data_IF_630167304485
#
_entry.id   IF_630167304485
#
_cell.length_a   1.000
_cell.length_b   1.000
_cell.length_c   1.000
_cell.angle_alpha   90.00
_cell.angle_beta   90.00
_cell.angle_gamma   90.00
#
_symmetry.space_group_name_H-M   'P 1'
#
loop_
_entity.id
_entity.type
_entity.pdbx_description
1 polymer ?
#
# COMPACT_ATOMS: atom_id res chain seq x y z
N UNK A 1 -3.77 43.27 -6.43
CA UNK A 1 -4.78 42.50 -6.11
C UNK A 1 -4.21 41.08 -6.47
N UNK A 2 -4.33 40.17 -5.16
CA UNK A 2 -3.58 38.72 -5.14
C UNK A 2 -4.61 37.93 -5.67
N UNK A 3 -4.13 37.49 -6.59
CA UNK A 3 -5.33 35.95 -7.36
C UNK A 3 -5.47 35.11 -6.10
N UNK A 4 -6.61 35.34 -5.74
CA UNK A 4 -7.05 34.12 -4.31
C UNK A 4 -7.01 32.31 -5.71
N UNK A 5 -5.61 32.24 -5.62
CA UNK A 5 -5.13 30.58 -6.33
C UNK A 5 -6.87 29.63 -6.04
N UNK A 6 -7.08 29.49 -7.35
CA UNK A 6 -8.12 27.74 -6.56
C UNK A 6 -7.30 26.61 -6.13
N UNK A 7 -7.31 27.26 -4.37
CA UNK A 7 -6.91 25.49 -3.80
C UNK A 7 -8.09 24.21 -3.97
N UNK A 8 -7.70 23.14 -4.89
CA UNK A 8 -8.37 22.16 -4.31
C UNK A 8 -8.44 22.17 -3.08
N UNK A 9 -9.65 21.40 -2.69
CA UNK A 9 -9.53 20.80 -1.13
C UNK A 9 -8.67 19.22 -0.91
N UNK A 10 -7.90 19.19 -0.10
CA UNK A 10 -7.15 17.62 -0.43
C UNK A 10 -8.03 16.69 0.06
N UNK A 11 -8.05 15.59 -0.64
CA UNK A 11 -9.08 14.73 -0.23
C UNK A 11 -8.67 13.90 0.83
N UNK A 12 -9.58 13.18 1.67
CA UNK A 12 -9.92 12.75 3.06
C UNK A 12 -9.44 11.11 2.91
N UNK A 13 -8.22 11.10 2.74
CA UNK A 13 -7.42 10.17 2.09
C UNK A 13 -6.39 10.08 2.97
N UNK A 14 -5.84 8.67 3.45
CA UNK A 14 -4.71 8.33 4.02
C UNK A 14 -3.61 7.67 2.71
N UNK A 15 -4.01 7.27 1.72
CA UNK A 15 -3.31 6.96 0.58
C UNK A 15 -2.35 7.65 0.01
N UNK A 16 -0.96 7.39 -0.14
CA UNK A 16 -0.19 8.50 -0.65
C UNK A 16 -0.39 8.08 -2.21
N UNK A 17 -0.77 7.36 -2.42
CA UNK A 17 -1.40 7.07 -4.05
C UNK A 17 -2.02 7.69 -4.94
N UNK A 18 -2.75 8.57 -3.77
CA UNK A 18 -4.55 9.35 -4.11
C UNK A 18 -4.16 10.47 -4.13
N UNK A 19 -2.62 10.83 -3.48
CA UNK A 19 -2.34 12.42 -3.14
C UNK A 19 -1.62 12.85 -4.65
N UNK A 20 -1.86 14.18 -5.14
CA UNK A 20 -0.77 14.60 -5.81
C UNK A 20 0.84 15.27 -4.80
N UNK A 21 1.56 15.59 -5.74
CA UNK A 21 2.93 15.50 -4.52
C UNK A 21 3.39 16.87 -4.04
N UNK A 22 2.16 18.19 -4.54
CA UNK A 22 1.91 19.44 -4.04
C UNK A 22 1.34 19.00 -2.53
N UNK A 23 0.29 17.85 -2.77
CA UNK A 23 -0.26 18.00 -1.59
C UNK A 23 0.17 17.07 -0.04
N UNK A 24 1.17 15.82 -0.67
CA UNK A 24 2.38 15.65 -0.23
C UNK A 24 3.19 16.59 0.65
N UNK A 25 3.84 17.61 -0.45
CA UNK A 25 4.59 18.54 -0.05
C UNK A 25 4.05 19.12 1.43
N UNK A 26 2.55 19.85 0.77
CA UNK A 26 1.64 20.77 2.10
C UNK A 26 1.92 19.80 3.47
N UNK A 27 1.35 18.60 2.94
CA UNK A 27 1.26 17.88 4.21
C UNK A 27 3.00 17.62 5.20
N UNK A 28 3.80 17.59 4.36
CA UNK A 28 5.44 17.79 5.34
C UNK A 28 5.44 19.05 5.94
N UNK A 29 4.56 20.03 4.74
CA UNK A 29 5.10 20.86 5.66
C UNK A 29 4.31 21.36 7.30
N UNK A 30 2.83 21.13 6.75
CA UNK A 30 1.84 20.95 7.88
C UNK A 30 2.53 19.37 9.23
N UNK A 31 3.94 19.19 8.79
CA UNK A 31 4.21 18.16 10.23
C UNK A 31 4.01 16.80 10.08
N UNK A 32 3.10 16.48 8.96
CA UNK A 32 3.52 15.00 8.72
C UNK A 32 4.97 14.49 8.28
N UNK A 33 4.96 13.26 8.87
CA UNK A 33 6.48 12.34 9.19
C UNK A 33 6.36 11.20 8.80
N UNK A 34 5.48 10.13 9.25
CA UNK A 34 5.34 8.88 9.09
C UNK A 34 4.62 8.16 7.56
N UNK A 35 4.83 7.08 7.40
CA UNK A 35 4.54 6.49 6.16
C UNK A 35 4.38 4.96 6.83
N UNK A 36 3.84 4.28 6.42
CA UNK A 36 3.16 2.68 6.43
C UNK A 36 3.39 2.23 5.31
N UNK A 37 4.12 1.60 5.24
CA UNK A 37 4.69 1.05 4.31
C UNK A 37 3.48 -1.07 4.00
N UNK A 38 2.77 -1.10 3.50
CA UNK A 38 2.13 -2.55 3.51
C UNK A 38 2.67 -3.34 2.63
N UNK A 39 2.75 -4.69 3.50
CA UNK A 39 3.92 -5.60 2.57
C UNK A 39 2.47 -6.54 2.65
N UNK A 40 1.97 -7.02 1.32
CA UNK A 40 1.14 -8.15 0.77
C UNK A 40 1.85 -9.22 0.50
N UNK A 41 1.07 -9.88 -0.72
CA UNK A 41 2.04 -11.38 -1.21
C UNK A 41 0.61 -11.70 -2.10
N UNK A 42 1.10 -12.46 -3.54
CA UNK A 42 0.56 -13.14 -3.98
C UNK A 42 0.84 -14.56 -3.98
N UNK A 43 -0.14 -15.24 -3.34
CA UNK A 43 0.46 -16.41 -2.98
C UNK A 43 -0.79 -17.46 -2.59
N UNK A 44 -0.52 -18.48 -3.45
CA UNK A 44 -1.15 -20.05 -3.23
C UNK A 44 -2.07 -19.99 -1.37
N UNK A 45 -3.42 -20.40 -0.53
CA UNK A 45 -3.64 -20.18 -0.05
C UNK A 45 -5.18 -21.53 0.15
N UNK A 46 -5.00 -22.40 -0.27
CA UNK A 46 -5.92 -23.89 -0.28
C UNK A 46 -6.90 -23.09 -1.19
N UNK A 47 -7.70 -24.11 -1.93
CA UNK A 47 -8.58 -23.73 -3.17
C UNK A 47 -10.31 -22.96 -3.13
N UNK A 48 -10.02 -22.66 -1.40
CA UNK A 48 -11.16 -21.29 -1.54
C UNK A 48 -10.95 -19.76 -1.34
N UNK A 49 -9.67 -19.70 -1.34
CA UNK A 49 -9.15 -18.64 -1.49
C UNK A 49 -8.33 -17.41 -2.27
N UNK A 50 -8.43 -15.93 -2.36
CA UNK A 50 -8.10 -15.55 -3.68
C UNK A 50 -6.30 -15.94 -3.50
N UNK A 51 -5.69 -15.47 -4.10
CA UNK A 51 -4.51 -15.40 -4.40
C UNK A 51 -3.69 -14.21 -3.75
N UNK A 52 -4.50 -13.13 -4.48
CA UNK A 52 -4.41 -11.82 -3.55
C UNK A 52 -4.71 -11.08 -1.95
N UNK A 53 -5.36 -12.37 -1.10
CA UNK A 53 -5.93 -11.83 0.13
C UNK A 53 -4.94 -10.93 0.78
N UNK A 54 -3.46 -11.45 1.17
CA UNK A 54 -2.70 -10.68 1.69
C UNK A 54 -3.04 -9.21 1.57
N UNK A 55 -3.19 -8.98 0.23
CA UNK A 55 -3.10 -7.34 -0.38
C UNK A 55 -4.18 -6.79 0.46
N UNK A 56 -5.90 -7.01 -0.30
CA UNK A 56 -6.71 -6.66 0.35
C UNK A 56 -6.89 -6.49 2.26
N UNK A 57 -6.18 -7.12 2.89
CA UNK A 57 -6.00 -7.32 4.33
C UNK A 57 -5.13 -6.01 4.65
N UNK A 58 -3.97 -6.67 4.17
CA UNK A 58 -3.21 -5.54 5.07
C UNK A 58 -3.13 -3.96 4.65
N UNK A 59 -3.99 -3.72 3.46
CA UNK A 59 -4.33 -2.16 2.70
C UNK A 59 -5.64 -1.90 3.68
N UNK A 60 -6.16 -2.51 3.98
CA UNK A 60 -7.24 -2.39 5.13
C UNK A 60 -7.13 -2.09 6.23
N UNK A 61 -6.13 -3.01 6.92
CA UNK A 61 -5.45 -2.74 7.94
C UNK A 61 -4.56 -1.57 8.59
N UNK A 62 -3.50 -1.27 7.26
CA UNK A 62 -2.72 -0.36 7.16
C UNK A 62 -3.82 0.98 7.62
N UNK A 63 -4.76 1.22 6.79
CA UNK A 63 -5.73 2.48 6.54
C UNK A 63 -5.81 2.75 8.24
N UNK A 64 -6.63 1.85 8.61
CA UNK A 64 -6.97 1.84 10.19
C UNK A 64 -5.98 2.25 10.88
N UNK A 65 -4.86 1.79 10.67
CA UNK A 65 -3.88 2.28 11.86
C UNK A 65 -3.30 3.37 11.09
N UNK A 66 -3.23 3.97 9.75
CA UNK A 66 -2.98 5.51 9.82
C UNK A 66 -4.04 6.45 10.36
N UNK A 67 -5.26 5.89 9.90
CA UNK A 67 -6.44 6.88 10.73
C UNK A 67 -6.07 7.08 12.17
N UNK A 68 -5.78 6.03 12.80
CA UNK A 68 -5.59 6.33 14.34
C UNK A 68 -4.42 6.52 14.79
N UNK A 69 -3.07 6.83 13.81
CA UNK A 69 -2.65 7.46 14.42
C UNK A 69 -2.79 9.04 14.01
N UNK A 70 -3.31 9.33 12.86
CA UNK A 70 -3.30 10.46 12.73
C UNK A 70 -2.72 11.72 11.83
N UNK A 71 -1.23 10.85 12.17
CA UNK A 71 -0.14 11.71 11.25
C UNK A 71 0.46 10.72 10.41
N UNK A 72 -0.22 9.81 9.61
CA UNK A 72 0.58 8.93 9.17
C UNK A 72 0.27 8.91 7.50
N UNK A 73 0.64 8.51 6.59
CA UNK A 73 0.08 8.35 4.82
C UNK A 73 0.43 6.33 4.79
N UNK A 74 -0.35 5.66 4.31
CA UNK A 74 0.04 4.22 3.31
C UNK A 74 0.34 4.70 2.09
N UNK A 75 1.80 3.79 1.97
CA UNK A 75 2.20 3.76 0.90
C UNK A 75 1.17 2.77 -0.27
N UNK A 76 1.56 2.64 -1.35
CA UNK A 76 1.48 1.57 -2.28
C UNK A 76 1.44 0.08 -2.24
N UNK A 77 0.34 -1.00 -1.99
CA UNK A 77 0.86 -2.12 -1.15
C UNK A 77 2.10 -2.63 -2.21
N UNK A 78 3.17 -3.69 -1.38
CA UNK A 78 3.95 -3.88 -2.10
C UNK A 78 3.17 -5.40 -2.58
N UNK A 79 2.79 -5.82 -3.59
CA UNK A 79 2.03 -6.84 -3.85
C UNK A 79 3.18 -8.05 -4.05
N UNK A 80 3.89 -8.17 -4.33
CA UNK A 80 5.30 -9.27 -4.43
C UNK A 80 6.09 -9.60 -3.63
N UNK A 81 6.13 -10.49 -2.87
CA UNK A 81 6.97 -10.85 -1.97
C UNK A 81 8.46 -12.26 -2.25
N UNK A 82 8.87 -12.87 -1.18
CA UNK A 82 9.72 -14.25 -1.67
C UNK A 82 8.55 -15.34 -1.30
N UNK A 83 8.20 -15.62 -2.28
CA UNK A 83 6.94 -17.39 -1.99
C UNK A 83 8.12 -18.24 -2.47
N UNK A 84 9.31 -18.37 -2.90
CA UNK A 84 10.12 -19.23 -2.55
C UNK A 84 11.24 -19.31 -4.27
N UNK A 85 11.92 -20.21 -4.22
CA UNK A 85 12.49 -20.27 -5.93
C UNK A 85 11.44 -20.40 -7.37
N UNK A 86 11.77 -20.05 -8.41
CA UNK A 86 11.35 -20.50 -9.52
C UNK A 86 11.63 -21.26 -10.14
N UNK A 87 13.15 -21.65 -10.48
CA UNK A 87 13.66 -22.73 -10.92
C UNK A 87 14.76 -23.54 -9.81
N UNK A 88 14.36 -25.50 -9.38
CA UNK A 88 13.55 -25.89 -9.73
C UNK A 88 12.18 -25.13 -8.22
N UNK A 89 10.92 -25.29 -8.99
CA UNK A 89 9.84 -24.46 -7.96
C UNK A 89 10.01 -24.83 -6.29
N UNK A 90 10.14 -23.85 -5.77
CA UNK A 90 10.15 -24.50 -3.90
C UNK A 90 9.05 -23.41 -3.34
N UNK A 91 8.25 -24.02 -1.89
CA UNK A 91 7.27 -22.56 -0.93
C UNK A 91 6.30 -22.76 -1.86
N UNK A 92 5.31 -21.79 -2.01
CA UNK A 92 4.26 -21.36 -2.44
C UNK A 92 4.42 -21.66 -4.59
N UNK A 93 5.82 -20.74 -4.90
CA UNK A 93 6.02 -21.07 -6.31
C UNK A 93 5.39 -22.41 -6.84
N UNK A 94 5.56 -23.63 -5.83
CA UNK A 94 4.88 -24.99 -6.65
C UNK A 94 3.46 -24.96 -7.34
N UNK A 95 2.77 -23.86 -6.89
CA UNK A 95 1.43 -23.57 -7.44
C UNK A 95 0.88 -22.67 -7.88
N UNK A 96 0.05 -23.03 -9.30
CA UNK A 96 -0.02 -21.41 -9.94
C UNK A 96 -0.39 -20.60 -9.42
N UNK A 97 -0.65 -19.46 -9.95
CA UNK A 97 -1.01 -18.13 -9.98
C UNK A 97 -0.26 -17.71 -8.26
N UNK A 98 1.05 -18.65 -7.45
CA UNK A 98 1.71 -17.59 -6.87
C UNK A 98 2.70 -16.42 -7.79
N UNK A 99 3.34 -15.79 -7.40
CA UNK A 99 4.04 -14.51 -7.89
C UNK A 99 5.39 -14.70 -6.80
N UNK A 100 7.09 -14.55 -6.94
CA UNK A 100 7.97 -14.28 -6.41
C UNK A 100 8.95 -13.28 -6.72
N UNK A 101 9.23 -12.66 -6.15
CA UNK A 101 10.48 -11.43 -5.98
C UNK A 101 12.32 -12.66 -6.10
N UNK A 102 13.30 -12.34 -6.78
CA UNK A 102 14.30 -12.97 -5.93
C UNK A 102 14.94 -12.53 -5.01
#
# INVERSE_FOLDING_TARGET
MAVSGAHAETPDTVFLEELTWTEIRDRIQAGGTTVIVPIGGTEQNGPHMAVGKHNVRVKALSEKIARTLGNALVAPVLAYVPEGQVSPPTGHMRFPGTLTVP
#
